data_IF_337047271627
#
_entry.id   IF_337047271627
#
_cell.length_a   1.000
_cell.length_b   1.000
_cell.length_c   1.000
_cell.angle_alpha   90.00
_cell.angle_beta   90.00
_cell.angle_gamma   90.00
#
_symmetry.space_group_name_H-M   'P 1'
#
loop_
_entity.id
_entity.type
_entity.pdbx_description
1 polymer ?
#
# COMPACT_ATOMS: atom_id res chain seq x y z
N UNK A 1 0.49 -7.48 0.10
CA UNK A 1 1.07 -6.83 1.66
C UNK A 1 0.64 -7.91 2.67
N UNK A 2 1.42 -7.48 3.46
CA UNK A 2 0.97 -7.79 5.38
C UNK A 2 0.30 -6.75 5.30
N UNK A 3 -0.37 -6.65 6.49
CA UNK A 3 -1.69 -5.73 7.25
C UNK A 3 -0.60 -4.89 7.81
N UNK A 4 0.40 -5.01 8.78
CA UNK A 4 0.81 -3.82 9.38
C UNK A 4 1.38 -3.27 8.16
N UNK A 5 2.29 -3.57 7.13
CA UNK A 5 2.60 -2.63 5.91
C UNK A 5 1.78 -1.88 5.31
N UNK A 6 0.13 -2.73 5.35
CA UNK A 6 -0.71 -1.67 4.54
C UNK A 6 -1.21 -0.78 5.22
N UNK A 7 -0.87 -0.92 7.09
CA UNK A 7 -1.60 0.23 7.49
C UNK A 7 -0.41 1.37 7.55
N UNK A 8 0.90 0.96 7.84
CA UNK A 8 2.13 1.57 7.82
C UNK A 8 1.68 3.07 6.67
N UNK A 9 1.97 2.28 5.53
CA UNK A 9 1.33 3.09 4.61
C UNK A 9 0.66 3.67 4.15
N UNK A 10 -0.60 3.32 4.77
CA UNK A 10 -2.08 3.76 4.81
C UNK A 10 -1.77 5.28 5.76
N UNK A 11 -0.97 4.87 6.74
CA UNK A 11 -0.93 6.08 7.75
C UNK A 11 -0.18 7.62 6.98
N UNK A 12 0.91 6.96 7.00
CA UNK A 12 1.89 7.93 6.02
C UNK A 12 1.12 9.12 4.75
N UNK A 13 0.26 8.26 3.83
CA UNK A 13 -0.27 8.63 2.80
C UNK A 13 -1.17 9.65 2.99
N UNK A 14 -2.09 9.55 3.98
CA UNK A 14 -3.29 9.96 4.81
C UNK A 14 -2.26 11.29 5.71
N UNK A 15 -1.26 11.09 6.31
CA UNK A 15 -0.74 12.16 7.24
C UNK A 15 -0.10 13.47 5.64
N UNK A 16 0.37 12.79 4.63
CA UNK A 16 1.22 13.66 3.84
C UNK A 16 -0.46 14.56 2.41
N UNK A 17 -1.79 14.13 3.21
CA UNK A 17 -3.07 14.36 2.64
C UNK A 17 -3.59 14.07 1.48
N UNK A 18 -3.20 12.68 1.13
CA UNK A 18 -3.29 11.81 0.10
C UNK A 18 -5.25 11.33 0.09
N UNK A 19 -5.71 11.11 -0.43
CA UNK A 19 -7.13 10.54 -0.39
C UNK A 19 -7.01 9.13 -0.64
N UNK A 20 -6.75 8.18 0.61
CA UNK A 20 -6.27 6.39 -0.03
C UNK A 20 -7.99 5.99 0.80
N UNK A 21 -7.92 4.47 0.31
CA UNK A 21 -8.60 4.00 1.12
C UNK A 21 -7.81 2.66 1.27
N UNK A 22 -7.72 1.56 2.62
CA UNK A 22 -7.38 0.53 2.45
C UNK A 22 -8.55 -0.62 1.95
N UNK A 23 -7.72 -1.59 1.46
CA UNK A 23 -8.99 -2.66 1.27
C UNK A 23 -8.36 -3.74 1.47
N UNK A 24 -9.24 -4.85 2.46
CA UNK A 24 -9.11 -6.27 2.79
C UNK A 24 -9.89 -6.93 1.86
N UNK A 25 -8.58 -7.98 1.64
CA UNK A 25 -9.20 -8.99 0.64
C UNK A 25 -8.92 -8.80 -0.59
N UNK A 26 -8.29 -8.16 -0.79
CA UNK A 26 -7.96 -7.42 -2.42
C UNK A 26 -7.56 -8.72 -3.62
N UNK A 27 -8.29 -9.34 -4.03
CA UNK A 27 -8.31 -11.31 -4.45
C UNK A 27 -7.61 -10.88 -5.73
N UNK A 28 -6.96 -9.26 -6.07
CA UNK A 28 -5.59 -9.79 -7.32
C UNK A 28 -4.50 -10.08 -7.00
N UNK A 29 -3.65 -10.44 -5.51
CA UNK A 29 -2.76 -11.49 -5.66
C UNK A 29 -3.11 -12.47 -4.40
N UNK A 30 -4.47 -12.70 -3.80
CA UNK A 30 -5.06 -13.24 -2.67
C UNK A 30 -5.10 -15.01 -3.86
N UNK A 31 -3.96 -15.39 -4.55
CA UNK A 31 -4.26 -17.03 -4.83
C UNK A 31 -4.11 -17.79 -3.17
N UNK A 32 -4.91 -18.80 -2.79
CA UNK A 32 -4.56 -20.05 -2.04
C UNK A 32 -4.88 -19.19 -0.66
N UNK A 33 -5.70 -18.62 -0.07
CA UNK A 33 -6.75 -18.21 0.55
C UNK A 33 -6.10 -17.35 1.75
N UNK A 34 -4.58 -16.62 1.54
CA UNK A 34 -3.91 -15.62 2.25
C UNK A 34 -5.08 -13.96 1.72
N UNK A 35 -4.91 -13.79 3.21
CA UNK A 35 -5.52 -12.17 2.91
C UNK A 35 -4.68 -11.38 2.73
N UNK A 36 -4.79 -10.66 1.59
CA UNK A 36 -4.20 -9.61 0.53
C UNK A 36 -4.39 -8.27 1.09
N UNK A 37 -3.89 -7.57 1.60
CA UNK A 37 -3.57 -6.51 1.66
C UNK A 37 -3.70 -4.99 0.37
N UNK A 38 -4.25 -4.51 0.19
CA UNK A 38 -3.78 -3.31 -0.64
C UNK A 38 -4.75 -1.83 -0.46
N UNK A 39 -3.37 -1.12 -1.04
CA UNK A 39 -4.20 0.27 -0.65
C UNK A 39 -4.70 0.84 -2.36
N UNK A 40 -5.43 1.55 -2.34
CA UNK A 40 -5.85 2.16 -3.77
C UNK A 40 -6.25 3.56 -3.12
N UNK A 41 -6.44 4.84 -4.59
CA UNK A 41 -6.81 6.13 -4.23
C UNK A 41 -5.99 6.89 -5.52
N UNK A 42 -5.76 8.61 -5.34
CA UNK A 42 -5.48 9.20 -6.27
C UNK A 42 -3.93 9.74 -5.31
N UNK A 43 -3.03 9.40 -5.95
CA UNK A 43 -1.58 9.18 -5.61
C UNK A 43 -0.44 9.41 -6.61
N UNK A 44 0.40 9.76 -6.52
CA UNK A 44 1.49 9.98 -7.46
C UNK A 44 2.27 8.58 -6.95
N UNK A 45 3.22 8.23 -7.85
CA UNK A 45 4.33 7.09 -7.54
C UNK A 45 5.25 8.28 -6.44
N UNK A 46 5.54 9.20 -6.60
CA UNK A 46 6.18 9.93 -5.90
C UNK A 46 6.13 9.94 -4.42
N UNK A 47 4.61 10.44 -4.14
CA UNK A 47 3.87 9.80 -2.75
C UNK A 47 4.07 8.70 -2.11
N UNK A 48 3.85 8.01 -2.71
CA UNK A 48 4.25 6.75 -1.87
C UNK A 48 5.57 6.24 -1.45
N UNK A 49 6.49 6.81 -2.53
CA UNK A 49 8.10 6.56 -2.28
C UNK A 49 8.20 7.21 -1.03
N UNK A 50 7.58 8.27 -1.01
CA UNK A 50 8.12 9.08 0.15
C UNK A 50 7.62 8.51 1.28
N UNK A 51 6.16 8.73 1.41
CA UNK A 51 5.20 7.57 2.79
C UNK A 51 6.07 6.42 2.93
N UNK A 52 6.51 5.56 2.07
CA UNK A 52 7.33 4.54 2.26
C UNK A 52 8.60 4.79 2.92
N UNK A 53 9.25 5.54 2.31
CA UNK A 53 10.58 6.33 3.01
C UNK A 53 10.38 6.65 4.49
N UNK A 54 9.33 7.46 4.90
CA UNK A 54 9.15 7.77 6.75
C UNK A 54 8.30 6.23 6.71
N UNK A 55 7.48 5.34 6.86
CA UNK A 55 7.48 4.17 7.20
C UNK A 55 9.01 3.01 7.72
N UNK A 56 8.95 3.17 6.48
CA UNK A 56 10.60 2.42 6.94
C UNK A 56 12.08 3.13 7.85
N UNK A 57 11.71 4.49 8.58
CA UNK A 57 12.64 5.23 9.46
C UNK A 57 11.99 4.70 10.78
N UNK A 58 10.53 4.38 11.10
CA UNK A 58 10.08 4.65 11.88
C UNK A 58 9.48 3.60 12.67
N UNK A 59 9.36 2.52 11.81
CA UNK A 59 9.39 1.10 11.78
C UNK A 59 10.72 0.16 11.42
N UNK A 60 11.32 -0.60 11.98
CA UNK A 60 12.34 -1.25 11.55
C UNK A 60 11.96 -2.64 11.63
N UNK A 61 10.89 -3.07 11.37
CA UNK A 61 10.21 -4.24 11.01
C UNK A 61 9.63 -4.48 9.81
N UNK A 62 9.55 -3.32 8.94
CA UNK A 62 9.46 -3.33 7.87
C UNK A 62 10.53 -3.47 6.77
N UNK A 63 10.27 -3.65 5.53
CA UNK A 63 11.25 -3.84 4.66
C UNK A 63 10.90 -3.39 3.57
N UNK A 64 12.15 -2.74 2.85
CA UNK A 64 11.63 -1.97 1.62
C UNK A 64 11.12 -2.96 0.29
N UNK A 65 11.39 -4.43 0.37
CA UNK A 65 10.76 -5.38 -0.47
C UNK A 65 9.69 -5.57 -0.22
N UNK A 66 8.70 -5.31 0.98
CA UNK A 66 7.46 -5.83 1.50
C UNK A 66 6.42 -4.92 0.57
N UNK A 67 6.62 -3.98 0.02
CA UNK A 67 6.04 -3.58 -1.22
C UNK A 67 5.83 -3.56 -2.66
N UNK A 68 4.51 -4.04 -3.63
CA UNK A 68 4.63 -4.31 -4.55
C UNK A 68 3.89 -3.42 -5.46
N UNK A 69 4.08 -2.07 -6.72
CA UNK A 69 3.44 -1.54 -7.15
C UNK A 69 2.66 -2.31 -8.45
N UNK A 70 1.35 -2.61 -8.45
CA UNK A 70 0.25 -2.86 -9.88
C UNK A 70 -0.59 -1.76 -9.96
N UNK A 71 -0.34 -1.73 -11.24
CA UNK A 71 -1.90 -0.84 -11.90
C UNK A 71 -3.37 -1.53 -12.57
N UNK A 72 -4.31 -1.56 -11.91
CA UNK A 72 -5.45 -2.54 -11.58
C UNK A 72 -5.75 -1.41 -13.08
N UNK A 73 -6.22 -2.18 -13.98
CA UNK A 73 -7.07 -2.07 -15.59
C UNK A 73 -8.61 -2.21 -15.53
N UNK A 74 -8.82 -2.22 -13.92
CA UNK A 74 -10.41 -2.12 -13.53
C UNK A 74 -11.18 -0.80 -12.79
N UNK A 75 -10.03 0.33 -13.27
CA UNK A 75 -10.69 1.58 -12.90
C UNK A 75 -10.17 2.36 -11.56
N UNK A 76 -9.34 1.24 -10.47
CA UNK A 76 -8.98 1.39 -9.26
C UNK A 76 -7.30 2.40 -9.21
N UNK A 77 -7.00 2.79 -10.17
CA UNK A 77 -5.62 2.97 -10.92
C UNK A 77 -4.76 2.38 -9.83
N UNK A 78 -3.62 3.31 -9.33
CA UNK A 78 -2.94 2.24 -8.78
C UNK A 78 -2.99 1.54 -7.64
N UNK A 79 -2.77 -0.04 -7.65
CA UNK A 79 -2.93 -0.63 -6.21
C UNK A 79 -1.14 -0.89 -5.95
N UNK A 80 -1.16 -0.61 -4.26
CA UNK A 80 -0.04 -1.22 -3.94
C UNK A 80 -0.26 -2.45 -2.76
N UNK A 81 0.42 -3.21 -3.46
CA UNK A 81 0.69 -5.10 -2.27
C UNK A 81 1.92 -4.66 -1.75
#
# INVERSE_FOLDING_TARGET
MKQNVAEALHQQLEDMGCEVSLRDDYSGRGMYGETTYGISGDFSWCSVAKAWGRALEYDEDLNADDIDFTWDSMGLGIIIY
#
